data_IF_280412211905
#
_entry.id   IF_280412211905
#
_cell.length_a   1.000
_cell.length_b   1.000
_cell.length_c   1.000
_cell.angle_alpha   90.00
_cell.angle_beta   90.00
_cell.angle_gamma   90.00
#
_symmetry.space_group_name_H-M   'P 1'
#
loop_
_entity.id
_entity.type
_entity.pdbx_description
1 polymer ?
#
# COMPACT_ATOMS: atom_id res chain seq x y z
N UNK A 1 1.23 -19.96 20.58
CA UNK A 1 0.65 -18.68 19.37
C UNK A 1 0.57 -18.02 20.85
N UNK A 2 1.32 -16.51 20.58
CA UNK A 2 1.13 -16.08 22.41
C UNK A 2 0.04 -15.37 22.26
N UNK A 3 -0.10 -14.28 23.78
CA UNK A 3 -1.01 -13.67 23.46
C UNK A 3 -1.29 -12.51 22.83
N UNK A 4 0.21 -12.02 21.96
CA UNK A 4 0.41 -11.10 21.45
C UNK A 4 -0.13 -11.25 19.77
N UNK A 5 0.09 -12.28 19.80
CA UNK A 5 -0.31 -13.10 18.74
C UNK A 5 -1.59 -13.02 18.74
N UNK A 6 -2.40 -13.28 19.44
CA UNK A 6 -3.81 -13.79 18.92
C UNK A 6 -4.50 -12.05 19.10
N UNK A 7 -4.26 -11.08 20.15
CA UNK A 7 -4.60 -9.88 19.94
C UNK A 7 -3.79 -9.09 18.37
N UNK A 8 -3.52 -9.76 17.92
CA UNK A 8 -2.86 -8.80 16.63
C UNK A 8 -3.87 -9.52 15.68
N UNK A 9 -4.14 -11.04 15.49
CA UNK A 9 -4.96 -11.47 14.97
C UNK A 9 -6.29 -10.84 15.03
N UNK A 10 -6.68 -10.85 15.75
CA UNK A 10 -7.99 -9.97 16.89
C UNK A 10 -8.09 -8.58 15.85
N UNK A 11 -6.70 -7.68 16.29
CA UNK A 11 -7.25 -6.62 15.64
C UNK A 11 -7.11 -6.41 14.06
N UNK A 12 -6.47 -7.62 13.31
CA UNK A 12 -6.13 -7.52 11.84
C UNK A 12 -7.49 -8.25 11.20
N UNK A 13 -8.10 -8.88 12.19
CA UNK A 13 -9.64 -9.28 11.68
C UNK A 13 -11.10 -8.35 12.00
N UNK A 14 -11.01 -7.65 13.26
CA UNK A 14 -11.56 -7.53 13.95
C UNK A 14 -12.21 -5.65 13.19
N UNK A 15 -12.94 -5.58 12.27
CA UNK A 15 -12.90 -4.12 11.74
C UNK A 15 -13.95 -4.12 12.44
N UNK A 16 -14.06 -3.38 13.57
CA UNK A 16 -14.65 -2.74 14.42
C UNK A 16 -13.91 -1.97 15.35
N UNK A 17 -14.49 -0.52 16.25
CA UNK A 17 -14.05 0.08 17.65
C UNK A 17 -14.41 -1.57 18.32
N UNK A 18 -13.26 -1.35 19.24
CA UNK A 18 -13.02 -2.06 20.24
C UNK A 18 -12.28 -1.69 21.75
N UNK A 19 -12.63 -2.32 22.93
CA UNK A 19 -12.11 -1.69 24.37
C UNK A 19 -11.33 -3.35 24.42
N UNK A 20 -10.37 -3.07 25.75
CA UNK A 20 -10.13 -4.24 26.37
C UNK A 20 -10.55 -5.76 26.73
N UNK A 21 -12.19 -5.01 27.26
CA UNK A 21 -13.85 -6.20 27.18
C UNK A 21 -13.81 -7.07 25.75
N UNK A 22 -13.74 -6.33 24.80
CA UNK A 22 -14.08 -6.67 23.55
C UNK A 22 -12.91 -7.48 23.29
N UNK A 23 -11.84 -7.43 23.27
CA UNK A 23 -10.50 -8.29 23.00
C UNK A 23 -10.64 -9.49 23.84
N UNK A 24 -10.91 -9.37 25.24
CA UNK A 24 -10.59 -10.30 26.48
C UNK A 24 -11.90 -11.37 25.99
N UNK A 25 -13.30 -10.91 25.36
CA UNK A 25 -14.79 -11.73 24.84
C UNK A 25 -14.20 -12.93 24.27
N UNK A 26 -13.48 -11.85 22.82
CA UNK A 26 -13.15 -12.55 21.52
C UNK A 26 -12.03 -13.53 21.92
N UNK A 27 -11.22 -13.33 22.53
CA UNK A 27 -9.62 -13.83 22.25
C UNK A 27 -9.30 -14.93 23.52
N UNK A 28 -10.17 -14.54 24.91
CA UNK A 28 -10.39 -15.53 25.93
C UNK A 28 -9.17 -15.25 27.02
N UNK A 29 -8.12 -13.88 26.33
CA UNK A 29 -7.17 -13.24 27.37
C UNK A 29 -7.88 -12.18 28.13
N UNK A 30 -7.16 -12.68 29.49
CA UNK A 30 -7.51 -12.03 30.29
C UNK A 30 -7.32 -9.85 30.29
N UNK A 31 -8.16 -9.63 30.54
CA UNK A 31 -8.03 -8.04 30.66
C UNK A 31 -6.41 -7.09 30.59
N UNK A 32 -5.84 -8.20 32.28
CA UNK A 32 -4.85 -7.38 32.75
C UNK A 32 -3.27 -7.62 31.97
N UNK A 33 -3.88 -8.74 31.36
CA UNK A 33 -2.78 -9.09 29.87
C UNK A 33 -2.92 -7.77 29.04
N UNK A 34 -4.09 -8.07 28.30
CA UNK A 34 -4.55 -6.99 27.71
C UNK A 34 -4.11 -5.70 27.63
N UNK A 35 -4.31 -4.84 29.15
CA UNK A 35 -3.92 -3.85 29.35
C UNK A 35 -2.08 -3.70 29.40
N UNK A 36 -1.31 -4.69 29.54
CA UNK A 36 -0.32 -4.42 29.75
C UNK A 36 0.04 -4.34 28.26
N UNK A 37 -0.54 -4.97 27.15
CA UNK A 37 0.17 -5.61 25.59
C UNK A 37 -0.45 -3.73 24.96
N UNK A 38 -1.42 -3.50 25.30
CA UNK A 38 -2.50 -2.01 24.44
C UNK A 38 -1.29 -0.44 24.20
N UNK A 39 -0.51 -0.45 25.32
CA UNK A 39 0.11 0.67 25.13
C UNK A 39 1.54 0.33 24.19
N UNK A 40 1.90 -1.28 23.77
CA UNK A 40 2.95 -1.13 23.09
C UNK A 40 2.53 -1.24 21.79
N UNK A 41 1.13 -1.63 21.39
CA UNK A 41 0.33 -1.74 20.27
C UNK A 41 -0.03 0.15 20.05
N UNK A 42 -0.14 0.86 20.75
CA UNK A 42 -0.30 2.37 20.61
C UNK A 42 1.21 2.56 19.81
N UNK A 43 2.53 2.33 21.22
CA UNK A 43 3.73 3.10 20.74
C UNK A 43 3.75 2.58 19.55
N UNK A 44 3.68 1.22 18.68
CA UNK A 44 3.97 0.85 17.71
C UNK A 44 3.02 0.61 16.50
N UNK A 45 1.81 1.88 16.45
CA UNK A 45 1.45 2.65 15.65
C UNK A 45 -0.03 1.42 14.91
N UNK A 46 -0.16 0.40 15.44
CA UNK A 46 -0.72 -0.97 15.23
C UNK A 46 -2.50 -0.21 15.52
N UNK A 47 -2.65 0.53 16.44
CA UNK A 47 -3.63 0.80 17.11
C UNK A 47 -3.99 2.26 17.07
N UNK A 48 -4.82 3.16 16.99
CA UNK A 48 -4.81 4.01 18.21
C UNK A 48 -6.14 4.80 18.74
N UNK A 49 -6.08 5.67 19.62
CA UNK A 49 -7.53 5.70 20.31
C UNK A 49 -8.19 6.72 19.53
N UNK A 50 -9.28 6.99 19.99
CA UNK A 50 -10.92 7.17 19.13
C UNK A 50 -11.34 7.87 20.36
N UNK A 51 -11.75 7.35 21.72
CA UNK A 51 -11.96 7.91 23.03
C UNK A 51 -11.52 7.89 24.17
N UNK A 52 -11.05 8.61 24.92
CA UNK A 52 -10.32 8.33 26.24
C UNK A 52 -10.91 7.96 27.17
N UNK A 53 -12.22 8.06 27.49
CA UNK A 53 -13.16 7.43 28.76
C UNK A 53 -14.29 7.27 28.24
N UNK A 54 -15.25 5.84 28.08
CA UNK A 54 -13.73 4.26 28.58
C UNK A 54 -12.88 4.32 27.07
N UNK A 55 -11.97 3.93 27.19
CA UNK A 55 -10.57 4.02 26.36
C UNK A 55 -11.41 3.10 25.34
N UNK A 56 -11.42 3.80 24.04
CA UNK A 56 -12.06 2.91 22.56
C UNK A 56 -11.06 2.63 21.79
N UNK A 57 -10.79 1.99 20.96
CA UNK A 57 -9.33 2.06 20.07
C UNK A 57 -9.97 1.43 18.84
N UNK A 58 -8.99 1.81 17.99
CA UNK A 58 -9.33 1.53 16.15
C UNK A 58 -7.88 0.58 15.81
N UNK A 59 -7.78 -0.14 14.70
CA UNK A 59 -6.61 0.11 13.73
C UNK A 59 -6.53 0.81 12.98
N UNK A 60 -4.72 1.28 13.25
CA UNK A 60 -4.63 2.32 13.13
C UNK A 60 -4.94 3.20 11.68
N UNK A 61 -5.13 2.03 10.74
CA UNK A 61 -5.33 2.73 9.09
C UNK A 61 -6.80 2.49 8.69
N UNK A 62 -7.40 2.41 9.68
CA UNK A 62 -9.00 2.16 9.57
C UNK A 62 -9.69 3.48 9.03
N UNK A 63 -9.36 4.59 9.37
CA UNK A 63 -9.87 5.75 8.94
C UNK A 63 -8.78 6.60 7.99
N UNK A 64 -8.17 5.79 7.55
CA UNK A 64 -7.03 6.38 6.52
C UNK A 64 -7.52 6.89 5.35
N UNK A 65 -8.22 7.60 4.86
CA UNK A 65 -8.77 8.37 3.41
C UNK A 65 -8.16 7.58 2.81
N UNK A 66 -8.94 6.80 2.03
CA UNK A 66 -8.44 5.67 0.73
C UNK A 66 -8.81 6.53 -0.14
N UNK A 67 -7.87 7.07 -0.81
CA UNK A 67 -8.36 7.98 -1.99
C UNK A 67 -8.44 7.48 -3.42
N UNK A 68 -9.40 7.07 -3.46
CA UNK A 68 -10.72 6.46 -4.09
C UNK A 68 -10.52 7.30 -5.73
N UNK A 69 -10.07 6.89 -6.67
CA UNK A 69 -9.87 7.48 -7.96
C UNK A 69 -10.85 7.36 -8.47
N UNK A 70 -11.78 8.48 -9.67
CA UNK A 70 -13.00 8.60 -10.23
C UNK A 70 -13.21 7.62 -11.56
N UNK A 71 -12.04 7.66 -12.21
CA UNK A 71 -11.84 6.50 -13.21
C UNK A 71 -11.37 5.54 -13.01
N UNK A 72 -11.07 4.50 -11.52
CA UNK A 72 -11.40 3.22 -11.53
C UNK A 72 -11.89 3.22 -10.17
N UNK A 73 -13.35 3.33 -10.60
CA UNK A 73 -14.17 3.25 -9.31
C UNK A 73 -13.66 2.03 -8.30
N UNK A 74 -13.89 2.10 -7.28
CA UNK A 74 -13.82 1.30 -6.34
C UNK A 74 -12.14 1.11 -6.25
N UNK A 75 -11.45 1.51 -7.02
CA UNK A 75 -9.53 1.05 -6.68
C UNK A 75 -9.23 1.96 -5.64
N UNK A 76 -8.66 1.33 -4.62
CA UNK A 76 -7.96 1.85 -3.52
C UNK A 76 -6.06 1.59 -3.53
N UNK A 77 -5.18 2.47 -3.10
CA UNK A 77 -3.98 2.34 -3.85
C UNK A 77 -3.39 2.15 -1.88
N UNK A 78 -2.50 1.19 -2.05
CA UNK A 78 -1.89 0.67 -0.60
C UNK A 78 -0.63 0.73 -0.96
N UNK A 79 -0.31 1.58 0.45
CA UNK A 79 1.22 2.12 0.33
C UNK A 79 1.99 1.27 0.39
N UNK A 80 1.91 0.13 1.26
CA UNK A 80 2.98 -1.02 1.36
C UNK A 80 2.46 -1.63 0.08
N UNK A 81 1.91 -1.89 -1.12
CA UNK A 81 1.90 -3.02 -1.90
C UNK A 81 2.58 -2.15 -2.72
N UNK A 82 2.97 -0.20 -2.89
CA UNK A 82 3.30 0.07 -3.92
C UNK A 82 4.81 -0.20 -3.39
N UNK A 83 5.24 0.02 -2.28
CA UNK A 83 6.55 -0.59 -1.79
C UNK A 83 7.25 -2.03 -2.39
N UNK A 84 6.74 -2.99 -2.26
CA UNK A 84 6.83 -4.03 -2.69
C UNK A 84 6.98 -3.66 -4.34
N UNK A 85 5.83 -3.36 -4.84
CA UNK A 85 6.01 -3.38 -6.50
C UNK A 85 7.44 -2.04 -6.91
N UNK A 86 8.15 -1.49 -5.84
CA UNK A 86 9.35 -0.91 -6.30
C UNK A 86 10.51 -1.58 -6.15
N UNK A 87 10.17 -2.59 -4.92
CA UNK A 87 11.47 -3.52 -4.65
C UNK A 87 11.85 -4.80 -5.84
N UNK A 88 10.65 -4.93 -6.50
CA UNK A 88 10.67 -5.83 -7.48
C UNK A 88 11.23 -4.99 -8.77
N UNK A 89 10.56 -3.69 -8.98
CA UNK A 89 11.42 -3.40 -10.21
C UNK A 89 12.77 -3.05 -10.25
N UNK A 90 13.28 -2.76 -8.85
CA UNK A 90 14.81 -2.33 -8.69
C UNK A 90 15.54 -3.89 -8.87
N UNK A 91 15.01 -4.51 -8.38
CA UNK A 91 16.35 -6.01 -8.37
C UNK A 91 16.20 -6.38 -10.37
N UNK A 92 15.14 -5.84 -11.14
CA UNK A 92 15.03 -6.95 -12.07
C UNK A 92 14.93 -5.79 -13.40
N UNK A 93 15.45 -5.84 -14.09
CA UNK A 93 15.10 -4.92 -15.67
C UNK A 93 13.90 -5.32 -16.81
N UNK A 94 12.55 -4.98 -16.00
CA UNK A 94 11.07 -5.52 -16.43
C UNK A 94 10.62 -4.59 -17.84
N UNK A 95 9.83 -4.86 -18.89
CA UNK A 95 9.53 -4.55 -19.88
C UNK A 95 8.19 -4.68 -19.96
N UNK A 96 7.81 -6.25 -19.13
CA UNK A 96 6.72 -6.24 -19.74
C UNK A 96 5.47 -6.02 -18.46
N UNK A 97 4.66 -5.59 -18.56
CA UNK A 97 3.71 -5.92 -17.22
C UNK A 97 2.93 -7.13 -16.46
N UNK A 98 3.23 -8.10 -17.58
CA UNK A 98 2.93 -9.55 -17.85
C UNK A 98 3.97 -10.04 -16.86
N UNK A 99 4.89 -9.70 -17.09
CA UNK A 99 6.31 -10.23 -16.24
C UNK A 99 6.23 -10.07 -14.42
N UNK A 100 5.93 -8.55 -15.05
CA UNK A 100 5.85 -8.10 -12.94
C UNK A 100 4.56 -8.67 -12.47
N UNK A 101 3.41 -8.67 -13.11
CA UNK A 101 2.39 -9.40 -12.60
C UNK A 101 2.43 -10.96 -12.10
N UNK A 102 3.75 -11.90 -12.69
CA UNK A 102 3.36 -13.00 -12.77
C UNK A 102 4.62 -13.22 -10.98
N UNK A 103 5.38 -11.81 -11.08
CA UNK A 103 6.62 -12.15 -10.53
C UNK A 103 5.93 -11.78 -8.72
N UNK A 104 5.30 -10.49 -8.85
CA UNK A 104 4.29 -10.18 -7.78
C UNK A 104 3.31 -10.86 -7.35
N UNK A 105 2.62 -12.19 -8.17
CA UNK A 105 1.44 -12.57 -8.42
C UNK A 105 0.78 -11.75 -7.81
N UNK A 106 0.41 -10.51 -8.54
CA UNK A 106 -1.28 -10.04 -8.74
C UNK A 106 -1.53 -9.62 -10.52
N UNK A 107 -2.80 -9.46 -10.69
CA UNK A 107 -3.21 -9.39 -11.69
C UNK A 107 -2.29 -8.28 -12.57
N UNK A 108 -2.68 -8.80 -14.39
CA UNK A 108 -2.17 -7.91 -14.85
C UNK A 108 -2.60 -6.29 -15.13
N UNK A 109 -4.01 -6.06 -14.69
CA UNK A 109 -4.81 -4.64 -14.50
C UNK A 109 -3.93 -4.33 -12.91
N UNK A 110 -4.31 -5.20 -12.05
CA UNK A 110 -3.17 -4.44 -10.45
C UNK A 110 -1.83 -3.72 -11.26
N UNK A 111 -0.95 -4.51 -11.72
CA UNK A 111 0.05 -3.98 -12.10
C UNK A 111 0.10 -1.99 -13.07
N UNK A 112 -0.75 -2.63 -13.96
CA UNK A 112 -1.15 -1.62 -14.85
C UNK A 112 -1.36 -0.56 -13.94
N UNK A 113 -2.51 -0.67 -13.50
CA UNK A 113 -2.92 0.99 -12.49
C UNK A 113 -1.71 1.08 -11.51
N UNK A 114 -1.35 0.34 -10.93
CA UNK A 114 -0.44 0.64 -9.96
C UNK A 114 0.74 1.95 -9.95
N UNK A 115 1.35 0.73 -11.75
CA UNK A 115 2.20 1.58 -12.25
C UNK A 115 2.04 3.17 -13.13
N UNK A 116 0.57 3.16 -13.41
CA UNK A 116 -0.19 4.46 -14.01
C UNK A 116 -0.10 5.56 -12.47
N UNK A 117 -0.30 5.29 -11.48
CA UNK A 117 -0.93 5.91 -10.50
C UNK A 117 0.74 6.46 -10.06
N UNK A 118 1.85 5.27 -10.01
CA UNK A 118 2.94 5.79 -9.76
C UNK A 118 4.14 6.93 -10.66
N UNK A 119 3.34 6.74 -11.86
CA UNK A 119 3.89 7.22 -12.91
C UNK A 119 3.46 9.21 -13.03
N UNK A 120 1.92 8.76 -12.56
CA UNK A 120 1.48 9.91 -12.48
C UNK A 120 2.29 11.02 -10.90
N UNK A 121 3.04 10.58 -10.18
CA UNK A 121 3.39 11.76 -9.33
C UNK A 121 4.81 11.49 -9.32
N UNK A 122 5.43 11.02 -10.06
CA UNK A 122 7.14 11.10 -10.53
C UNK A 122 7.51 9.76 -9.76
N UNK A 123 7.39 8.79 -9.40
CA UNK A 123 7.92 7.42 -8.51
C UNK A 123 8.53 6.36 -9.40
N UNK A 124 7.50 6.21 -11.09
CA UNK A 124 8.04 5.38 -11.84
C UNK A 124 8.42 5.74 -12.83
N UNK A 125 9.29 5.58 -14.03
CA UNK A 125 9.48 6.24 -15.17
C UNK A 125 9.80 4.69 -16.15
N UNK A 126 10.11 5.30 -17.20
CA UNK A 126 9.92 4.34 -18.69
C UNK A 126 11.36 4.44 -19.19
N UNK A 127 12.30 4.22 -19.34
CA UNK A 127 13.63 4.36 -19.98
C UNK A 127 13.99 2.83 -20.65
N UNK A 128 14.43 3.47 -21.82
CA UNK A 128 14.49 2.62 -23.24
C UNK A 128 13.59 0.66 -22.65
N UNK A 129 12.16 1.49 -22.82
CA UNK A 129 11.10 0.63 -22.35
C UNK A 129 11.16 -0.37 -21.52
N UNK A 130 12.34 -0.14 -20.53
CA UNK A 130 11.96 -0.50 -19.39
C UNK A 130 11.77 0.39 -17.86
N UNK A 131 10.43 -0.16 -17.00
CA UNK A 131 10.19 -0.13 -15.67
C UNK A 131 11.30 0.61 -14.85
N UNK A 132 11.50 1.45 -14.42
CA UNK A 132 12.79 2.16 -13.22
C UNK A 132 12.30 2.98 -12.48
N UNK A 133 12.30 2.79 -10.99
CA UNK A 133 12.55 4.02 -9.82
C UNK A 133 13.19 4.69 -10.22
N UNK A 134 12.54 6.08 -10.05
CA UNK A 134 13.20 7.41 -9.96
C UNK A 134 13.10 8.34 -8.89
N UNK A 135 12.56 7.69 -7.63
CA UNK A 135 12.16 8.38 -6.82
C UNK A 135 11.58 7.87 -5.49
N UNK A 136 11.12 7.35 -4.07
CA UNK A 136 10.61 7.27 -3.71
C UNK A 136 9.26 8.01 -2.58
N UNK A 137 10.42 9.77 -2.71
CA UNK A 137 9.65 10.30 -1.74
C UNK A 137 8.27 10.64 -2.36
N UNK A 138 8.10 10.43 -2.80
CA UNK A 138 6.17 10.97 -3.64
C UNK A 138 5.30 9.55 -3.55
N UNK A 139 5.64 8.35 -2.72
CA UNK A 139 4.76 7.13 -2.65
C UNK A 139 3.54 7.64 -1.46
N UNK A 140 4.00 8.51 -0.57
CA UNK A 140 2.59 8.60 0.38
C UNK A 140 1.55 9.68 -0.67
N UNK A 141 1.65 10.16 -2.13
CA UNK A 141 1.05 10.79 -2.56
C UNK A 141 0.11 9.84 -3.64
N UNK A 142 0.48 8.52 -3.42
CA UNK A 142 0.05 7.28 -4.83
C UNK A 142 -1.90 7.73 -4.22
N UNK A 143 -2.43 7.85 -5.84
CA UNK A 143 -3.82 8.08 -6.30
C UNK A 143 -4.36 9.43 -6.20
N UNK A 144 -3.45 10.11 -5.13
CA UNK A 144 -4.05 11.63 -5.17
C UNK A 144 -4.21 12.45 -6.72
N UNK A 145 -3.23 11.71 -7.94
CA UNK A 145 -3.85 12.19 -9.30
C UNK A 145 -3.05 11.14 -9.70
N UNK A 146 -3.96 10.45 -10.95
CA UNK A 146 -3.71 9.23 -11.57
C UNK A 146 -3.93 10.07 -13.23
N UNK A 147 -3.05 10.21 -13.67
CA UNK A 147 -2.74 10.54 -15.37
C UNK A 147 -3.53 9.07 -15.84
N UNK A 148 -4.63 9.12 -16.71
CA UNK A 148 -5.11 7.98 -17.43
C UNK A 148 -3.61 8.02 -18.54
N UNK A 149 -3.66 6.68 -19.61
CA UNK A 149 -2.98 6.60 -20.77
C UNK A 149 -1.29 7.09 -20.05
N UNK A 150 -0.83 7.74 -19.03
CA UNK A 150 0.52 7.97 -19.04
C UNK A 150 1.65 6.94 -19.34
N UNK A 151 1.31 5.75 -19.47
CA UNK A 151 2.11 4.70 -19.56
C UNK A 151 2.28 4.69 -20.89
N UNK A 152 1.27 5.29 -21.92
CA UNK A 152 1.10 5.11 -23.40
C UNK A 152 2.07 6.13 -23.80
N UNK A 153 2.19 7.39 -23.01
CA UNK A 153 2.88 8.51 -23.58
C UNK A 153 4.11 8.36 -23.01
N UNK A 154 4.84 7.63 -22.02
CA UNK A 154 6.33 7.40 -22.04
C UNK A 154 6.71 5.86 -23.16
N UNK A 155 5.51 4.79 -23.32
CA UNK A 155 6.32 4.56 -24.60
C UNK A 155 6.34 5.54 -25.62
N UNK A 156 5.17 6.25 -25.72
CA UNK A 156 5.82 6.77 -27.14
C UNK A 156 6.87 7.37 -27.14
N UNK A 157 6.87 8.35 -25.99
CA UNK A 157 8.72 9.43 -26.24
C UNK A 157 9.84 8.31 -25.95
N UNK A 158 9.95 7.36 -25.45
CA UNK A 158 10.79 6.11 -25.95
C UNK A 158 11.34 5.91 -27.58
N UNK A 159 9.90 5.89 -27.97
CA UNK A 159 10.16 5.35 -29.66
C UNK A 159 10.90 6.92 -30.23
N UNK A 160 10.32 8.19 -29.57
CA UNK A 160 11.13 9.24 -30.63
C UNK A 160 12.61 9.79 -29.77
N UNK A 161 12.63 9.17 -28.68
CA UNK A 161 14.19 9.39 -27.86
C UNK A 161 15.23 7.95 -28.35
N UNK A 162 14.50 7.16 -29.45
CA UNK A 162 15.54 5.99 -29.91
C UNK A 162 15.88 6.33 -31.23
N UNK A 163 15.13 7.37 -31.89
CA UNK A 163 15.77 7.52 -33.43
C UNK A 163 17.01 9.14 -33.12
N UNK A 164 17.34 9.54 -31.91
CA UNK A 164 17.95 10.34 -31.66
C UNK A 164 19.48 9.87 -31.42
N UNK A 165 20.07 8.99 -31.25
CA UNK A 165 21.51 8.12 -30.89
C UNK A 165 21.96 7.59 -31.96
N UNK A 166 21.78 7.49 -33.28
CA UNK A 166 22.36 6.83 -34.16
C UNK A 166 22.84 8.39 -35.19
N UNK A 167 23.42 8.88 -34.66
CA UNK A 167 24.84 9.68 -35.26
C UNK A 167 26.07 10.31 -35.06
#
# INVERSE_FOLDING_TARGET
>A
MTDRELILNFINQYDRPFNTDTIAQLTSIQADIIDQILPKLLQSQAIKPIEDSPPIYVRANRYQARIGYQHYKGWTFSITDSHKLLDILEQGRYKSIREIAQIIGKSRQWVYIYLEAMASIEVVDLRGYIYVVISRQNVPKIGRKVQKGILGQLRSLNRIGGHRSQD
#
